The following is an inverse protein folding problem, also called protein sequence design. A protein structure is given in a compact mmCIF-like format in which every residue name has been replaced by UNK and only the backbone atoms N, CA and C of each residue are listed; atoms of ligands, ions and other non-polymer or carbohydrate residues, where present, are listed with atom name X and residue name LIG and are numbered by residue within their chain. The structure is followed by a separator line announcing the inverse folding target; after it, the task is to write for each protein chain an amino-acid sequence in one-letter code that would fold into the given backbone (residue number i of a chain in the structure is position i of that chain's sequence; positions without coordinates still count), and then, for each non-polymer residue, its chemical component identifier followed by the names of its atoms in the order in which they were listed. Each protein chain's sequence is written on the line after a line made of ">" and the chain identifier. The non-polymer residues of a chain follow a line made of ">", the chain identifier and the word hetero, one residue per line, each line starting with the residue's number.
data_IF_481352358763
#
_entry.id   IF_481352358763
#
_cell.length_a   1.000
_cell.length_b   1.000
_cell.length_c   1.000
_cell.angle_alpha   90.00
_cell.angle_beta   90.00
_cell.angle_gamma   90.00
#
_symmetry.space_group_name_H-M   'P 1'
#
loop_
_entity.id
_entity.type
_entity.pdbx_description
1 polymer ?
#
# COMPACT_ATOMS: atom_id res chain seq x y z
N UNK A 1 15.07 12.21 -6.66
CA UNK A 1 14.54 11.00 -6.37
C UNK A 1 15.09 10.63 -5.07
N UNK A 2 14.07 10.69 -3.89
CA UNK A 2 14.35 9.84 -2.90
C UNK A 2 15.17 8.34 -3.06
N UNK A 3 16.50 8.30 -2.09
CA UNK A 3 16.86 6.99 -2.67
C UNK A 3 15.64 5.97 -1.44
N UNK A 4 14.88 6.25 -1.08
CA UNK A 4 13.95 5.72 -0.32
C UNK A 4 12.40 5.30 -0.43
N UNK A 5 12.18 5.68 -1.19
CA UNK A 5 10.54 6.03 -2.42
C UNK A 5 10.84 4.96 -4.05
N UNK A 6 9.87 3.57 -3.81
CA UNK A 6 9.90 3.11 -4.34
C UNK A 6 8.15 3.28 -5.31
N UNK A 7 8.26 3.53 -6.34
CA UNK A 7 7.09 3.99 -6.89
C UNK A 7 7.24 2.79 -8.45
N UNK A 8 5.39 2.53 -8.70
CA UNK A 8 5.73 2.00 -10.12
C UNK A 8 5.18 2.87 -10.98
N UNK A 9 5.10 2.88 -12.00
CA UNK A 9 5.29 3.62 -13.32
C UNK A 9 4.02 4.06 -13.09
N UNK A 10 2.99 3.46 -13.00
CA UNK A 10 1.24 4.65 -13.01
C UNK A 10 1.34 4.91 -11.67
N UNK A 11 1.81 4.76 -10.49
CA UNK A 11 1.47 5.36 -8.98
C UNK A 11 2.80 6.69 -9.64
N UNK A 12 3.46 6.60 -9.81
CA UNK A 12 4.11 7.61 -9.72
C UNK A 12 3.44 8.91 -10.80
N UNK A 13 2.93 8.88 -11.50
CA UNK A 13 2.17 9.83 -12.22
C UNK A 13 0.77 10.27 -11.40
N UNK A 14 0.23 9.09 -10.63
CA UNK A 14 -0.80 10.04 -9.91
C UNK A 14 -0.40 10.73 -8.40
N UNK A 15 0.88 10.05 -8.04
CA UNK A 15 1.20 10.78 -6.62
C UNK A 15 2.03 12.30 -7.27
N UNK A 16 2.27 12.40 -8.27
CA UNK A 16 2.69 13.87 -8.43
C UNK A 16 1.97 14.86 -8.89
N UNK A 17 0.77 13.96 -9.96
CA UNK A 17 -0.64 15.14 -10.36
C UNK A 17 -1.12 15.51 -9.13
N UNK A 18 -1.01 15.29 -7.80
CA UNK A 18 -1.73 15.50 -6.39
C UNK A 18 -0.64 16.04 -5.44
N UNK A 19 0.57 16.01 -5.87
CA UNK A 19 1.54 16.81 -5.13
C UNK A 19 1.76 15.62 -3.46
N UNK A 20 0.74 14.51 -3.52
CA UNK A 20 1.28 13.68 -2.89
C UNK A 20 2.67 13.25 -2.35
N UNK A 21 3.64 12.85 -3.72
CA UNK A 21 4.56 12.49 -3.53
C UNK A 21 5.61 13.41 -2.71
N UNK A 22 5.75 14.67 -2.61
CA UNK A 22 6.59 15.59 -1.76
C UNK A 22 6.56 15.31 -0.12
N UNK A 23 4.82 14.87 0.43
CA UNK A 23 4.89 14.26 1.59
C UNK A 23 5.31 13.11 1.91
N UNK A 24 5.07 11.91 0.93
CA UNK A 24 5.18 10.76 1.18
C UNK A 24 7.58 10.72 1.18
N UNK A 25 7.63 11.26 0.17
CA UNK A 25 9.35 11.31 0.05
C UNK A 25 10.00 12.13 1.19
N UNK A 26 9.32 13.03 1.69
CA UNK A 26 10.04 13.73 3.14
C UNK A 26 9.82 12.50 4.23
N UNK A 27 8.49 11.92 4.44
CA UNK A 27 8.76 11.10 5.31
C UNK A 27 9.64 9.89 5.54
N UNK A 28 9.66 9.26 4.11
CA UNK A 28 10.78 8.33 4.04
C UNK A 28 12.18 8.70 3.72
N UNK A 29 12.56 9.87 3.22
CA UNK A 29 13.86 10.66 3.51
C UNK A 29 14.24 10.88 5.40
N UNK A 30 13.60 11.48 5.69
CA UNK A 30 13.37 11.80 7.67
C UNK A 30 13.64 9.93 8.37
N UNK A 31 12.81 9.39 7.85
CA UNK A 31 13.00 8.11 8.57
C UNK A 31 13.66 6.94 8.01
N UNK A 32 14.69 7.07 7.10
CA UNK A 32 15.25 6.40 6.15
C UNK A 32 14.59 5.01 6.23
N UNK A 33 13.68 5.32 5.80
CA UNK A 33 12.56 4.02 5.34
C UNK A 33 12.41 3.73 4.01
N UNK A 34 12.88 2.43 3.99
CA UNK A 34 11.86 1.81 1.98
C UNK A 34 10.23 2.28 2.19
N UNK A 35 9.74 2.71 1.19
CA UNK A 35 9.04 3.02 0.95
C UNK A 35 7.97 2.65 -0.16
N UNK A 36 7.08 1.77 -0.12
CA UNK A 36 6.29 1.22 -1.83
C UNK A 36 5.23 2.34 -2.03
N UNK A 37 4.93 2.25 -3.46
CA UNK A 37 4.26 3.03 -3.78
C UNK A 37 3.79 2.17 -4.85
N UNK A 38 2.38 1.66 -4.84
CA UNK A 38 1.94 0.92 -5.86
C UNK A 38 0.13 0.96 -6.41
N UNK A 39 -0.03 0.94 -7.51
CA UNK A 39 -1.51 0.47 -7.92
C UNK A 39 -1.94 -1.17 -7.93
N UNK A 40 -0.73 -1.96 -7.69
CA UNK A 40 -1.60 -3.44 -7.77
C UNK A 40 -0.37 -3.76 -7.00
N UNK A 41 -0.08 -5.25 -6.86
CA UNK A 41 1.09 -5.81 -6.69
C UNK A 41 2.02 -6.34 -7.50
N UNK A 42 3.39 -6.03 -7.31
CA UNK A 42 4.31 -5.94 -7.96
C UNK A 42 4.05 -7.99 -8.88
N UNK A 43 4.10 -8.84 -7.26
CA UNK A 43 4.24 -9.61 -7.96
C UNK A 43 3.39 -10.34 -8.19
N UNK A 44 2.42 -9.70 -8.56
CA UNK A 44 1.11 -10.27 -9.95
C UNK A 44 0.95 -9.10 -11.04
N UNK A 45 1.66 -9.64 -12.08
CA UNK A 45 2.44 -8.32 -13.01
C UNK A 45 0.87 -8.26 -14.17
N UNK A 46 0.14 -9.75 -14.19
CA UNK A 46 -1.11 -9.87 -14.96
C UNK A 46 -2.77 -9.16 -14.94
N UNK A 47 -2.27 -9.01 -13.84
CA UNK A 47 -3.73 -8.64 -13.13
C UNK A 47 -3.80 -7.05 -13.41
N UNK A 48 -4.81 -7.11 -13.97
CA UNK A 48 -5.96 -5.32 -13.99
C UNK A 48 -6.78 -5.18 -13.22
N UNK A 49 -6.65 -4.34 -12.67
CA UNK A 49 -7.86 -3.51 -11.62
C UNK A 49 -9.06 -2.74 -12.48
N UNK A 50 -10.10 -3.08 -12.27
CA UNK A 50 -11.30 -1.83 -13.49
C UNK A 50 -11.10 -0.42 -13.05
N UNK A 51 -10.65 -0.21 -11.80
CA UNK A 51 -10.28 1.30 -11.37
C UNK A 51 -8.60 1.31 -11.67
N UNK A 52 -7.91 2.69 -11.57
CA UNK A 52 -6.62 3.07 -12.27
C UNK A 52 -6.21 4.19 -11.50
N UNK A 53 -7.35 4.90 -10.95
CA UNK A 53 -7.08 6.25 -10.08
C UNK A 53 -6.72 6.11 -8.16
N UNK A 54 -6.08 5.13 -7.95
CA UNK A 54 -5.81 4.85 -6.93
C UNK A 54 -4.49 4.48 -6.44
N UNK A 55 -3.72 4.50 -5.46
CA UNK A 55 -2.75 3.92 -4.85
C UNK A 55 -2.28 3.45 -3.38
N UNK A 56 -1.67 2.09 -3.19
CA UNK A 56 -1.57 1.88 -2.07
C UNK A 56 -0.20 1.80 -1.70
N UNK A 57 0.67 2.96 -0.37
CA UNK A 57 1.37 3.23 -0.02
C UNK A 57 1.72 2.29 1.17
N UNK A 58 3.11 1.60 1.55
CA UNK A 58 3.47 0.47 2.35
C UNK A 58 4.70 1.21 2.84
N UNK A 59 4.91 1.37 3.93
CA UNK A 59 6.43 1.25 4.94
C UNK A 59 6.53 0.65 6.14
N UNK A 60 7.68 -0.06 6.49
CA UNK A 60 8.09 -0.48 7.42
C UNK A 60 7.06 0.41 8.54
N UNK A 61 6.81 -0.09 9.87
CA UNK A 61 6.33 0.30 10.90
C UNK A 61 5.24 1.30 11.16
N UNK A 62 4.51 1.59 9.74
CA UNK A 62 3.06 2.45 9.76
C UNK A 62 2.11 1.43 9.20
N UNK A 63 1.19 1.89 9.16
CA UNK A 63 -0.15 1.07 8.80
C UNK A 63 -0.02 1.16 6.99
N UNK A 64 -0.25 0.28 6.37
CA UNK A 64 -0.61 0.59 4.99
C UNK A 64 -1.54 1.03 4.55
N UNK A 65 -1.72 2.29 3.96
CA UNK A 65 -3.03 2.84 3.55
C UNK A 65 -3.41 2.87 1.53
N UNK A 66 -4.47 3.31 1.40
CA UNK A 66 -4.86 3.26 -0.09
C UNK A 66 -5.38 5.19 -0.13
N UNK A 67 -4.75 5.50 -1.21
CA UNK A 67 -5.17 6.72 -1.27
C UNK A 67 -5.92 6.92 -2.79
N UNK A 68 -7.33 7.63 -3.19
CA UNK A 68 -7.79 7.85 -4.14
C UNK A 68 -7.47 9.28 -4.99
N UNK A 69 -7.10 9.10 -6.24
CA UNK A 69 -7.48 10.20 -7.06
C UNK A 69 -8.87 10.62 -8.20
N UNK A 70 -9.67 9.81 -8.23
CA UNK A 70 -10.79 9.85 -8.61
C UNK A 70 -11.79 10.41 -7.99
N UNK A 71 -13.10 10.09 -8.43
CA UNK A 71 -14.39 10.75 -7.81
C UNK A 71 -15.39 9.72 -7.80
N UNK A 72 -15.17 8.35 -8.17
CA UNK A 72 -15.65 7.26 -8.11
C UNK A 72 -15.70 6.10 -6.69
N UNK A 73 -16.23 6.74 -5.45
CA UNK A 73 -16.52 5.79 -4.60
C UNK A 73 -16.63 4.64 -4.14
N UNK A 74 -17.11 3.95 -5.56
CA UNK A 74 -17.72 3.29 -5.53
C UNK A 74 -16.68 1.24 -6.33
N UNK A 75 -15.98 2.47 -7.57
CA UNK A 75 -14.97 1.40 -8.02
C UNK A 75 -13.64 2.31 -7.58
N UNK A 76 -13.24 2.48 -6.13
CA UNK A 76 -12.10 2.68 -5.36
C UNK A 76 -12.52 1.86 -4.42
N UNK A 77 -13.83 1.13 -3.63
CA UNK A 77 -14.09 -0.06 -2.74
C UNK A 77 -13.34 -1.36 -3.71
N UNK A 78 -13.66 -1.29 -4.63
CA UNK A 78 -13.50 -2.50 -5.07
C UNK A 78 -12.41 -2.58 -5.35
N UNK A 79 -11.36 -1.45 -5.72
CA UNK A 79 -9.73 -1.38 -6.00
C UNK A 79 -9.51 -1.82 -4.93
N UNK A 80 -10.27 -1.80 -3.51
CA UNK A 80 -9.68 -1.90 -2.24
C UNK A 80 -10.02 -3.33 -2.38
N UNK A 81 -10.81 -3.95 -2.36
CA UNK A 81 -11.10 -5.63 -2.20
C UNK A 81 -10.23 -6.44 -3.03
N UNK A 82 -10.42 -5.61 -4.23
CA UNK A 82 -9.08 -6.63 -5.52
C UNK A 82 -7.57 -6.99 -4.80
N UNK A 83 -7.33 -5.45 -4.34
CA UNK A 83 -5.67 -5.88 -4.38
C UNK A 83 -5.80 -6.27 -2.68
N UNK A 84 -6.91 -6.51 -1.91
CA UNK A 84 -6.51 -7.21 -0.88
C UNK A 84 -6.72 -8.75 -1.34
N UNK A 85 -7.56 -9.03 -1.92
CA UNK A 85 -7.59 -10.68 -2.47
C UNK A 85 -6.41 -10.98 -3.20
N UNK A 86 -5.84 -10.49 -3.65
CA UNK A 86 -4.26 -10.31 -4.89
C UNK A 86 -3.20 -10.66 -3.09
N UNK A 87 -3.09 -10.01 -2.50
CA UNK A 87 -2.17 -10.28 -0.85
C UNK A 87 -2.89 -11.59 -0.14
N UNK A 88 -4.41 -11.64 -0.27
CA UNK A 88 -4.66 -13.02 0.61
C UNK A 88 -4.34 -14.07 -0.79
N UNK A 89 -4.12 -13.59 -1.96
CA UNK A 89 -4.01 -14.72 -3.10
C UNK A 89 -2.29 -15.26 -2.97
N UNK A 90 -1.36 -14.34 -2.55
CA UNK A 90 -0.09 -14.20 -3.00
C UNK A 90 0.25 -14.89 -1.53
N UNK A 91 0.19 -14.53 -0.04
CA UNK A 91 0.02 -15.16 1.15
C UNK A 91 -0.36 -16.71 0.69
N UNK A 92 -1.14 -17.26 0.24
CA UNK A 92 -1.79 -18.88 -0.16
C UNK A 92 -0.31 -19.17 -0.56
N UNK A 93 -0.54 -18.47 -2.06
CA UNK A 93 0.80 -19.34 -3.36
C UNK A 93 1.86 -19.16 -2.41
N UNK A 94 2.42 -18.64 -1.44
CA UNK A 94 3.65 -18.38 -0.88
C UNK A 94 4.05 -19.43 0.53
N UNK A 95 2.38 -19.51 0.79
CA UNK A 95 2.49 -20.15 2.48
C UNK A 95 2.90 -19.24 3.42
N UNK A 96 2.52 -17.90 2.99
CA UNK A 96 2.41 -17.15 4.64
C UNK A 96 1.31 -17.04 5.17
N UNK A 97 0.03 -17.82 4.98
CA UNK A 97 -0.86 -17.66 5.71
C UNK A 97 -0.93 -18.02 6.85
N UNK A 98 0.13 -19.01 7.44
CA UNK A 98 0.12 -19.39 8.80
C UNK A 98 0.77 -18.48 9.18
N UNK A 99 1.46 -17.46 9.20
CA UNK A 99 2.26 -16.63 9.39
C UNK A 99 1.65 -14.77 9.46
N UNK A 100 0.76 -14.65 8.81
CA UNK A 100 -0.17 -13.58 8.50
C UNK A 100 -1.41 -13.54 9.01
N UNK A 101 -1.97 -15.26 9.19
CA UNK A 101 -3.30 -15.60 9.45
C UNK A 101 -4.12 -15.38 7.64
N UNK A 102 -5.85 -15.11 8.05
CA UNK A 102 -6.74 -14.96 6.51
C UNK A 102 -6.56 -13.51 6.39
N UNK A 103 -7.04 -13.21 5.13
CA UNK A 103 -7.51 -11.82 4.82
C UNK A 103 -7.89 -11.02 6.36
N UNK A 104 -9.30 -11.38 6.46
CA UNK A 104 -10.02 -10.93 7.89
C UNK A 104 -9.11 -10.45 8.87
N UNK A 105 -8.13 -11.15 8.97
CA UNK A 105 -7.14 -10.76 10.19
C UNK A 105 -6.20 -9.83 10.34
N UNK A 106 -5.83 -9.16 9.00
CA UNK A 106 -4.71 -8.10 8.85
C UNK A 106 -5.29 -7.36 7.72
N UNK A 107 -6.14 -7.22 6.86
CA UNK A 107 -7.25 -6.34 6.20
C UNK A 107 -7.23 -5.00 6.97
N UNK A 108 -7.96 -5.10 8.68
CA UNK A 108 -8.07 -3.92 9.66
C UNK A 108 -6.65 -3.01 9.51
N UNK A 109 -5.70 -3.72 9.05
CA UNK A 109 -4.59 -2.85 9.36
C UNK A 109 -4.59 -2.12 8.07
N UNK A 110 -5.08 -1.82 7.11
CA UNK A 110 -5.15 -1.16 5.88
C UNK A 110 -6.01 0.21 6.55
N UNK A 111 -5.94 1.48 6.20
CA UNK A 111 -6.27 2.09 6.29
C UNK A 111 -6.75 2.95 4.66
N UNK A 112 -7.89 3.91 4.17
CA UNK A 112 -8.38 4.86 3.41
C UNK A 112 -8.35 6.33 3.71
N UNK A 113 -7.47 6.94 3.13
CA UNK A 113 -6.66 8.41 3.47
C UNK A 113 -7.00 8.95 2.29
N UNK A 114 -7.73 10.76 2.93
CA UNK A 114 -7.77 11.83 1.84
C UNK A 114 -6.11 11.79 1.68
N UNK A 115 -6.13 12.31 0.16
CA UNK A 115 -4.72 12.95 -0.21
C UNK A 115 -4.43 14.06 0.38
N UNK A 116 -5.51 14.93 0.90
CA UNK A 116 -5.21 16.07 1.59
C UNK A 116 -4.83 15.80 2.85
N UNK A 117 -5.25 14.41 4.16
CA UNK A 117 -4.97 14.62 5.08
C UNK A 117 -3.96 13.35 5.66
N UNK A 118 -3.15 13.30 5.20
CA UNK A 118 -1.67 12.11 5.52
C UNK A 118 -1.14 12.38 6.78
N UNK A 119 -1.38 12.02 7.56
CA UNK A 119 -0.77 12.19 8.81
C UNK A 119 -0.13 10.89 9.38
N UNK A 120 1.19 10.22 9.10
CA UNK A 120 1.55 9.42 9.10
C UNK A 120 2.33 8.92 10.91
N UNK A 121 2.09 10.18 11.49
CA UNK A 121 1.92 9.76 13.08
C UNK A 121 0.81 8.94 13.27
N UNK A 122 -0.47 8.87 13.08
CA UNK A 122 -1.83 8.49 12.98
C UNK A 122 -1.41 7.21 12.66
N UNK A 123 -0.60 6.73 11.73
CA UNK A 123 0.06 5.55 10.72
C UNK A 123 0.37 4.45 12.06
N UNK A 124 1.73 5.03 13.11
CA UNK A 124 2.33 3.87 13.76
C UNK A 124 1.67 2.92 14.54
N UNK A 125 2.76 1.70 14.48
CA UNK A 125 2.04 0.63 14.95
C UNK A 125 2.58 -0.29 15.70
N UNK A 126 2.15 -1.33 16.61
CA UNK A 126 2.89 -1.80 17.65
C UNK A 126 3.49 -3.09 16.67
N UNK A 127 4.61 -3.52 17.67
CA UNK A 127 5.63 -4.27 16.84
C UNK A 127 5.16 -5.20 16.17
N UNK A 128 4.13 -6.36 16.94
CA UNK A 128 3.40 -7.38 16.19
C UNK A 128 2.60 -6.88 15.08
N UNK A 129 1.95 -5.89 14.46
CA UNK A 129 1.73 -5.52 13.52
C UNK A 129 2.29 -5.12 12.44
N UNK A 130 3.45 -4.32 13.01
CA UNK A 130 4.31 -4.03 11.94
C UNK A 130 5.32 -5.51 10.95
N UNK A 131 5.19 -6.29 11.81
CA UNK A 131 5.99 -7.85 11.62
C UNK A 131 5.10 -7.90 10.73
N UNK A 132 3.67 -8.18 10.49
CA UNK A 132 2.56 -8.42 9.46
C UNK A 132 2.18 -7.81 7.85
N UNK A 133 2.85 -6.07 8.53
CA UNK A 133 3.02 -5.15 7.57
C UNK A 133 4.63 -5.87 6.95
N UNK A 134 5.46 -6.26 7.54
CA UNK A 134 6.59 -6.76 6.65
C UNK A 134 6.68 -7.33 5.75
N UNK A 135 5.70 -8.67 6.46
CA UNK A 135 5.18 -9.79 5.71
C UNK A 135 4.42 -9.43 4.15
N UNK A 136 3.72 -8.36 4.14
CA UNK A 136 2.93 -8.30 3.26
C UNK A 136 3.82 -7.59 2.39
N UNK A 137 4.30 -6.59 2.66
CA UNK A 137 5.42 -6.13 1.76
C UNK A 137 6.49 -6.64 0.80
N UNK A 138 6.99 -7.90 2.12
CA UNK A 138 7.76 -9.16 0.82
C UNK A 138 7.04 -9.58 -0.02
N UNK A 139 5.54 -9.96 0.39
CA UNK A 139 4.68 -10.52 -0.77
C UNK A 139 4.40 -9.74 -1.53
N UNK A 140 4.08 -8.25 -1.41
CA UNK A 140 3.34 -7.60 -2.83
C UNK A 140 5.04 -6.87 -3.57
N UNK A 141 5.39 -7.10 -3.27
CA UNK A 141 6.88 -6.66 -3.98
C UNK A 141 8.24 -7.47 -4.46
N UNK A 142 7.58 -9.13 -3.85
CA UNK A 142 8.63 -9.93 -4.42
C UNK A 142 9.82 -10.54 -3.51
#
# INVERSE_FOLDING_TARGET
>A
MSNYCFYSQDALALAQSAGVDVIINSYAEQHKKQTYILCRPLSNEDVKYDYDRAIAVFSSGIKPFFIDFGDDDDLFEEYQEDFLEDVSYLAEKFKYRDKIGRKKSWQILFESLSRNDIDFKKLEVETKESRVIDLIISLIVG
#
